data_IF_817440151314
#
_entry.id   IF_817440151314
#
_cell.length_a   1.000
_cell.length_b   1.000
_cell.length_c   1.000
_cell.angle_alpha   90.00
_cell.angle_beta   90.00
_cell.angle_gamma   90.00
#
_symmetry.space_group_name_H-M   'P 1'
#
loop_
_entity.id
_entity.type
_entity.pdbx_description
1 polymer ?
#
# COMPACT_ATOMS: atom_id res chain seq x y z
N UNK A 1 -19.02 34.30 2.17
CA UNK A 1 -19.38 32.63 1.79
C UNK A 1 -18.56 32.04 1.18
N UNK A 2 -18.87 32.56 -0.27
CA UNK A 2 -18.14 31.73 -1.54
C UNK A 2 -17.07 31.59 -1.11
N UNK A 3 -15.81 32.50 -0.19
CA UNK A 3 -14.39 32.37 -0.28
C UNK A 3 -14.11 30.94 0.57
N UNK A 4 -15.03 31.00 1.73
CA UNK A 4 -15.02 29.72 2.30
C UNK A 4 -15.32 28.55 1.82
N UNK A 5 -15.94 28.35 0.80
CA UNK A 5 -16.47 27.44 0.12
C UNK A 5 -15.49 26.68 -1.24
N UNK A 6 -15.01 27.97 -1.32
CA UNK A 6 -13.83 27.87 -2.74
C UNK A 6 -12.26 27.50 -1.54
N UNK A 7 -12.33 28.15 -0.81
CA UNK A 7 -11.28 27.81 0.07
C UNK A 7 -11.00 26.07 0.88
N UNK A 8 -12.59 25.57 0.71
CA UNK A 8 -12.71 24.30 1.12
C UNK A 8 -12.67 23.27 0.04
N UNK A 9 -12.93 23.54 -0.93
CA UNK A 9 -12.70 23.06 -1.88
C UNK A 9 -11.61 22.87 -2.80
N UNK A 10 -10.76 24.09 -2.68
CA UNK A 10 -9.07 23.56 -3.05
C UNK A 10 -8.51 23.04 -1.97
N UNK A 11 -9.06 22.88 -0.82
CA UNK A 11 -7.89 22.01 0.22
C UNK A 11 -8.19 20.64 -0.14
N UNK A 12 -9.85 20.08 -0.20
CA UNK A 12 -10.07 19.00 -0.50
C UNK A 12 -9.21 18.51 -1.84
N UNK A 13 -9.61 19.38 -2.90
CA UNK A 13 -8.87 19.02 -4.47
C UNK A 13 -7.20 19.17 -3.67
N UNK A 14 -6.57 19.61 -3.36
CA UNK A 14 -5.17 19.39 -2.91
C UNK A 14 -4.66 18.20 -2.58
N UNK A 15 -5.53 18.13 -1.33
CA UNK A 15 -5.55 16.66 -0.69
C UNK A 15 -5.61 14.99 -2.42
N UNK A 16 -6.62 15.18 -2.94
CA UNK A 16 -7.23 14.58 -3.84
C UNK A 16 -5.83 14.55 -4.56
N UNK A 17 -5.46 15.59 -5.21
CA UNK A 17 -4.05 15.59 -6.25
C UNK A 17 -2.48 15.04 -5.55
N UNK A 18 -2.65 15.25 -4.07
CA UNK A 18 -1.43 14.97 -3.31
C UNK A 18 -1.52 13.37 -2.97
N UNK A 19 -2.83 12.89 -2.85
CA UNK A 19 -2.86 11.30 -2.90
C UNK A 19 -2.62 10.30 -3.85
N UNK A 20 -2.98 11.79 -5.27
CA UNK A 20 -2.31 10.99 -6.55
C UNK A 20 -1.36 11.04 -6.86
N UNK A 21 -0.51 12.16 -6.64
CA UNK A 21 1.45 11.77 -6.97
C UNK A 21 1.77 11.31 -6.06
N UNK A 22 1.47 10.63 -5.04
CA UNK A 22 1.98 10.00 -3.82
C UNK A 22 1.38 8.60 -4.37
N UNK A 23 0.43 8.31 -5.03
CA UNK A 23 0.16 6.71 -5.75
C UNK A 23 0.99 6.66 -6.87
N UNK A 24 1.12 7.39 -7.99
CA UNK A 24 2.64 7.23 -8.83
C UNK A 24 3.49 7.40 -8.88
N UNK A 25 3.78 7.60 -7.29
CA UNK A 25 5.16 7.63 -6.98
C UNK A 25 5.89 5.89 -6.70
N UNK A 26 5.03 5.35 -6.44
CA UNK A 26 5.39 3.95 -6.23
C UNK A 26 6.55 3.15 -7.35
N UNK A 27 6.29 3.24 -8.08
CA UNK A 27 6.91 2.68 -9.10
C UNK A 27 6.43 1.25 -9.39
N UNK A 28 7.66 0.34 -9.59
CA UNK A 28 6.21 -1.24 -9.64
C UNK A 28 6.35 -2.03 -8.68
N UNK A 29 5.49 -1.18 -7.46
CA UNK A 29 5.50 -2.28 -6.17
C UNK A 29 4.67 -3.66 -6.27
N UNK A 30 4.07 -4.07 -7.90
CA UNK A 30 3.71 -5.31 -8.03
C UNK A 30 5.07 -6.47 -8.00
N UNK A 31 5.75 -5.82 -9.36
CA UNK A 31 6.65 -6.81 -9.65
C UNK A 31 7.80 -7.49 -8.09
N UNK A 32 8.33 -6.34 -7.00
CA UNK A 32 8.71 -6.41 -6.00
C UNK A 32 7.81 -7.33 -4.97
N UNK A 33 6.10 -7.18 -4.95
CA UNK A 33 5.53 -8.36 -4.06
C UNK A 33 5.21 -8.99 -4.80
N UNK A 34 5.20 -9.54 -6.03
CA UNK A 34 5.47 -11.07 -6.42
C UNK A 34 7.01 -11.76 -5.88
N UNK A 35 8.20 -11.12 -6.33
CA UNK A 35 9.26 -11.68 -6.34
C UNK A 35 9.31 -11.91 -4.62
N UNK A 36 8.91 -11.28 -3.72
CA UNK A 36 8.74 -11.52 -2.41
C UNK A 36 8.24 -12.77 -1.72
N UNK A 37 6.94 -12.56 -2.56
CA UNK A 37 5.91 -13.96 -2.45
C UNK A 37 6.81 -15.04 -3.04
N UNK A 38 7.45 -14.90 -4.25
CA UNK A 38 8.14 -16.28 -4.31
C UNK A 38 9.33 -16.44 -3.71
N UNK A 39 10.04 -15.97 -3.39
CA UNK A 39 10.93 -16.27 -2.49
C UNK A 39 10.97 -16.76 -1.07
N UNK A 40 9.56 -15.65 -0.42
CA UNK A 40 9.24 -16.37 0.91
C UNK A 40 8.41 -17.46 1.03
N UNK A 41 8.05 -17.97 -0.48
CA UNK A 41 7.69 -19.82 -0.86
C UNK A 41 8.51 -20.72 -0.96
N UNK A 42 9.59 -20.01 -1.57
CA UNK A 42 10.56 -21.27 -1.73
C UNK A 42 10.80 -21.60 -0.13
N UNK A 43 11.41 -20.45 0.16
CA UNK A 43 12.30 -20.36 1.78
C UNK A 43 11.20 -21.61 2.79
N UNK A 44 10.13 -20.73 2.76
CA UNK A 44 9.20 -21.77 3.68
C UNK A 44 8.87 -23.52 3.09
N UNK A 45 8.56 -23.69 1.90
CA UNK A 45 8.30 -24.96 1.53
C UNK A 45 9.70 -26.02 1.43
N UNK A 46 10.86 -25.11 1.61
CA UNK A 46 12.26 -25.70 2.17
C UNK A 46 12.17 -26.10 3.49
N UNK A 47 11.87 -24.94 4.49
CA UNK A 47 11.91 -25.22 5.91
C UNK A 47 11.06 -26.17 6.40
N UNK A 48 9.50 -26.73 5.58
CA UNK A 48 9.01 -27.77 5.51
C UNK A 48 9.55 -28.97 5.45
N UNK A 49 9.93 -29.12 4.07
CA UNK A 49 11.24 -30.21 3.72
C UNK A 49 11.65 -30.91 4.56
N UNK A 50 12.70 -30.09 5.03
CA UNK A 50 13.66 -29.77 6.25
C UNK A 50 13.38 -30.94 7.36
N UNK A 51 12.53 -29.91 7.89
CA UNK A 51 11.44 -30.71 9.26
C UNK A 51 10.70 -31.98 9.08
N UNK A 52 10.30 -32.34 7.61
CA UNK A 52 9.93 -33.96 7.28
C UNK A 52 10.84 -34.47 7.07
N UNK A 53 12.20 -34.30 6.55
CA UNK A 53 13.31 -35.10 6.20
C UNK A 53 14.43 -35.29 7.29
N UNK A 54 13.87 -34.61 8.73
CA UNK A 54 14.28 -35.23 9.88
C UNK A 54 14.97 -36.67 10.31
N UNK A 55 14.50 -37.04 9.27
CA UNK A 55 15.31 -38.89 9.20
C UNK A 55 16.12 -39.10 8.31
N UNK A 56 16.45 -38.57 7.29
CA UNK A 56 16.98 -39.13 5.77
C UNK A 56 18.15 -38.44 5.04
N UNK A 57 19.47 -38.17 5.37
CA UNK A 57 20.06 -37.88 5.58
C UNK A 57 20.86 -37.07 4.39
N UNK A 58 20.78 -37.94 2.85
CA UNK A 58 21.78 -38.20 2.08
C UNK A 58 21.30 -37.17 0.75
N UNK A 59 20.16 -36.66 0.49
CA UNK A 59 19.30 -36.32 -0.64
C UNK A 59 19.97 -34.39 -0.65
N UNK A 60 20.32 -34.11 0.74
CA UNK A 60 20.17 -32.29 1.02
C UNK A 60 20.96 -31.70 0.80
N UNK A 61 22.37 -32.40 0.07
CA UNK A 61 23.34 -31.02 0.03
C UNK A 61 23.43 -30.08 -1.15
N UNK A 62 22.58 -30.62 -2.33
CA UNK A 62 22.81 -29.64 -3.37
C UNK A 62 21.04 -28.56 -3.49
N UNK A 63 20.57 -29.04 -2.56
CA UNK A 63 19.13 -27.70 -2.55
C UNK A 63 19.71 -26.98 -1.43
N UNK A 64 20.42 -27.27 -0.50
CA UNK A 64 20.92 -26.33 0.43
C UNK A 64 21.32 -25.18 -0.13
N UNK A 65 22.16 -25.08 -1.39
CA UNK A 65 22.98 -23.61 -2.19
C UNK A 65 22.10 -22.64 -2.37
N UNK A 66 20.90 -23.61 -3.28
CA UNK A 66 19.89 -22.82 -3.75
C UNK A 66 18.45 -22.15 -2.71
N UNK A 67 18.66 -22.71 -1.62
CA UNK A 67 18.33 -22.41 -0.47
C UNK A 67 18.68 -21.06 0.39
N UNK A 68 20.21 -21.14 0.35
CA UNK A 68 21.10 -20.36 1.02
C UNK A 68 21.16 -18.88 -0.04
N UNK A 69 21.04 -19.29 -1.30
CA UNK A 69 21.07 -18.02 -2.42
C UNK A 69 19.41 -17.30 -2.01
N UNK A 70 18.45 -18.36 -1.88
CA UNK A 70 17.17 -17.77 -2.14
C UNK A 70 16.67 -17.03 -0.68
N UNK A 71 17.68 -17.25 0.90
CA UNK A 71 17.37 -16.39 1.60
C UNK A 71 18.39 -15.19 2.15
N UNK A 72 19.34 -15.27 1.13
CA UNK A 72 20.47 -14.14 1.17
C UNK A 72 19.37 -13.23 0.29
N UNK A 73 18.40 -13.63 -0.64
CA UNK A 73 17.88 -12.55 -1.40
C UNK A 73 16.77 -11.91 -0.67
N UNK A 74 15.41 -12.95 -0.54
CA UNK A 74 14.79 -12.26 0.39
C UNK A 74 15.50 -11.83 2.12
N UNK A 75 16.66 -11.79 2.28
CA UNK A 75 17.11 -10.72 3.50
C UNK A 75 17.21 -9.70 3.14
N UNK A 76 18.28 -9.27 1.82
CA UNK A 76 18.37 -7.68 0.89
C UNK A 76 16.90 -7.42 0.53
N UNK A 77 16.09 -8.09 0.01
CA UNK A 77 14.67 -7.80 -0.73
C UNK A 77 13.47 -7.47 0.51
N UNK A 78 13.55 -7.97 1.76
CA UNK A 78 12.45 -7.76 3.01
C UNK A 78 12.33 -6.22 3.44
N UNK A 79 13.62 -5.86 3.63
CA UNK A 79 13.59 -4.29 4.15
C UNK A 79 12.81 -3.40 3.15
N UNK A 80 13.07 -3.59 1.92
CA UNK A 80 13.05 -2.60 0.79
C UNK A 80 11.51 -2.39 1.07
N UNK A 81 10.46 -4.01 0.56
CA UNK A 81 9.08 -4.82 0.48
C UNK A 81 8.65 -4.00 1.91
N UNK A 82 8.91 -3.98 3.15
CA UNK A 82 8.45 -3.79 4.38
C UNK A 82 8.14 -2.07 4.42
N UNK A 83 8.93 -1.34 4.00
CA UNK A 83 9.11 0.26 3.38
C UNK A 83 8.03 0.56 2.73
N UNK A 84 8.12 -0.30 1.03
CA UNK A 84 7.10 0.03 0.51
C UNK A 84 5.82 -0.29 0.92
N UNK A 85 5.67 -1.50 1.41
CA UNK A 85 4.25 -1.91 1.79
C UNK A 85 4.08 -1.00 2.91
N UNK A 86 4.42 -0.13 4.15
CA UNK A 86 4.43 0.80 4.82
C UNK A 86 3.25 2.03 4.13
N UNK A 87 4.14 2.54 3.07
CA UNK A 87 4.47 3.16 2.22
C UNK A 87 2.66 3.30 1.64
N UNK A 88 2.65 2.33 1.06
CA UNK A 88 1.36 2.01 0.69
C UNK A 88 -0.14 1.65 1.62
N UNK A 89 0.14 1.47 2.54
CA UNK A 89 -0.62 1.54 3.77
C UNK A 89 -0.84 3.21 4.25
N UNK A 90 -0.10 3.82 4.44
CA UNK A 90 -0.06 5.59 4.58
C UNK A 90 -1.32 6.03 2.85
N UNK A 91 -0.47 5.76 2.30
CA UNK A 91 -1.18 6.37 0.61
C UNK A 91 -2.28 5.49 1.00
N UNK A 92 -3.23 4.64 1.09
CA UNK A 92 -4.53 4.17 1.08
C UNK A 92 -5.29 5.02 2.26
N UNK A 93 -4.64 5.09 3.30
CA UNK A 93 -5.38 5.89 4.60
C UNK A 93 -5.40 7.35 3.91
N UNK A 94 -4.13 7.86 3.64
CA UNK A 94 -4.73 9.42 2.97
C UNK A 94 -5.43 9.37 2.09
N UNK A 95 -5.78 8.53 1.19
CA UNK A 95 -6.95 8.70 0.42
C UNK A 95 -8.14 8.38 0.96
N UNK A 96 -8.48 7.42 1.78
CA UNK A 96 -9.67 7.57 2.96
C UNK A 96 -9.97 8.91 3.16
N UNK A 97 -8.96 9.52 3.93
CA UNK A 97 -8.78 10.90 4.92
C UNK A 97 -9.09 11.79 3.91
N UNK A 98 -8.44 12.10 2.51
CA UNK A 98 -9.01 12.91 1.91
C UNK A 98 -10.17 12.77 1.18
N UNK A 99 -10.99 11.59 0.96
CA UNK A 99 -12.29 11.28 0.46
C UNK A 99 -13.39 11.51 1.72
N UNK A 100 -13.27 11.42 3.09
CA UNK A 100 -13.65 11.88 3.71
C UNK A 100 -13.74 13.10 3.86
N UNK A 101 -12.68 14.10 3.86
CA UNK A 101 -12.91 15.84 3.62
C UNK A 101 -13.61 15.99 2.67
N UNK A 102 -13.33 15.44 1.41
CA UNK A 102 -14.06 15.44 0.39
C UNK A 102 -15.69 15.50 0.15
N UNK A 103 -16.07 14.57 1.01
CA UNK A 103 -17.56 14.08 1.33
C UNK A 103 -17.86 15.17 2.50
N UNK A 104 -17.60 15.79 3.06
CA UNK A 104 -17.29 16.85 4.23
C UNK A 104 -17.67 18.17 3.61
N UNK A 105 -17.25 18.57 2.54
CA UNK A 105 -17.11 19.92 2.20
C UNK A 105 -18.25 20.09 1.45
N UNK A 106 -18.39 18.68 0.39
CA UNK A 106 -19.79 18.15 -0.26
C UNK A 106 -21.26 18.29 0.64
N UNK A 107 -21.30 18.21 2.05
CA UNK A 107 -22.31 18.01 3.00
C UNK A 107 -22.57 19.09 3.36
N UNK A 108 -21.51 19.95 3.86
CA UNK A 108 -21.35 21.10 4.05
C UNK A 108 -22.00 22.37 3.07
N UNK A 109 -21.50 21.75 1.98
CA UNK A 109 -22.24 23.14 0.76
C UNK A 109 -23.19 22.56 0.54
N UNK A 110 -24.14 21.16 0.36
CA UNK A 110 -25.44 20.68 0.59
C UNK A 110 -26.26 21.29 1.21
N UNK A 111 -25.95 20.99 3.04
CA UNK A 111 -26.72 21.97 4.24
C UNK A 111 -27.09 23.07 3.79
N UNK A 112 -25.34 23.83 3.47
CA UNK A 112 -25.74 25.62 3.45
C UNK A 112 -26.64 26.29 2.04
N UNK A 113 -26.70 25.57 0.84
CA UNK A 113 -27.51 25.72 0.01
C UNK A 113 -29.35 25.41 0.01
N UNK A 114 -29.36 24.46 0.96
CA UNK A 114 -30.81 23.96 0.97
C UNK A 114 -31.09 25.32 2.39
N UNK A 115 -30.22 24.82 3.37
CA UNK A 115 -30.77 25.97 4.48
C UNK A 115 -30.89 27.38 3.85
N UNK A 116 -29.90 27.85 3.33
CA UNK A 116 -30.25 29.29 3.06
C UNK A 116 -31.01 29.76 1.71
N UNK A 117 -32.07 28.50 1.33
CA UNK A 117 -33.17 28.58 -0.22
C UNK A 117 -32.25 29.15 -1.36
N UNK A 118 -31.01 29.22 -1.31
CA UNK A 118 -30.30 30.05 -2.51
C UNK A 118 -30.27 29.07 -3.78
N UNK A 119 -30.95 27.61 -3.50
CA UNK A 119 -31.08 26.97 -4.12
C UNK A 119 -32.27 27.22 -5.42
N UNK A 120 -33.39 28.19 -4.64
CA UNK A 120 -34.38 28.51 -5.38
C UNK A 120 -34.61 30.16 -6.33
N UNK A 121 -33.96 30.64 -6.12
CA UNK A 121 -33.20 31.76 -6.47
C UNK A 121 -32.47 31.84 -7.77
#
# INVERSE_FOLDING_TARGET
>A
MSRIFSALAAVALALLVTNIVIGLSFGDYNGMTLRWLALTRDVREADLRERQSRGEVDAVNMTNESLAEARSELAELDPAFKRASSWKNFHFMFGVFAGLVTLLVNAVAVTYFIGTSRWCR
#
